data_IF_558676355919
#
_entry.id   IF_558676355919
#
_cell.length_a   1.000
_cell.length_b   1.000
_cell.length_c   1.000
_cell.angle_alpha   90.00
_cell.angle_beta   90.00
_cell.angle_gamma   90.00
#
_symmetry.space_group_name_H-M   'P 1'
#
loop_
_entity.id
_entity.type
_entity.pdbx_description
1 polymer ?
#
# COMPACT_ATOMS: atom_id res chain seq x y z
N UNK A 1 -15.05 12.97 12.28
CA UNK A 1 -15.31 11.56 12.09
C UNK A 1 -14.37 11.37 10.34
N UNK A 2 -12.87 10.94 10.77
CA UNK A 2 -11.98 10.97 9.89
C UNK A 2 -12.80 9.61 8.81
N UNK A 3 -12.70 9.66 7.48
CA UNK A 3 -13.12 9.04 6.99
C UNK A 3 -12.02 7.89 6.58
N UNK A 4 -12.64 6.55 6.24
CA UNK A 4 -11.48 5.28 6.49
C UNK A 4 -10.50 5.42 5.20
N UNK A 5 -9.16 5.69 5.34
CA UNK A 5 -8.64 5.73 4.15
C UNK A 5 -8.81 3.77 3.26
N UNK A 6 -8.62 4.07 2.05
CA UNK A 6 -8.91 2.78 0.74
C UNK A 6 -7.52 2.78 0.26
N UNK A 7 -6.91 1.81 0.78
CA UNK A 7 -5.70 1.55 -0.55
C UNK A 7 -6.03 1.47 -1.51
N UNK A 8 -4.90 0.48 -2.52
CA UNK A 8 -5.61 -0.27 -3.20
C UNK A 8 -6.10 -1.64 -3.22
N UNK A 9 -4.67 -2.27 -1.92
CA UNK A 9 -5.06 -3.67 -1.43
C UNK A 9 -6.37 -3.35 -0.68
N UNK A 10 -6.83 -2.52 -0.13
CA UNK A 10 -8.00 -2.49 0.83
C UNK A 10 -9.33 -2.89 -0.32
N UNK A 11 -9.41 -2.26 -1.20
CA UNK A 11 -9.86 -2.42 -2.25
C UNK A 11 -10.34 -3.87 -3.13
N UNK A 12 -9.62 -4.11 -3.44
CA UNK A 12 -9.30 -5.66 -3.57
C UNK A 12 -9.88 -6.25 -2.40
N UNK A 13 -9.47 -6.27 -1.56
CA UNK A 13 -9.83 -7.27 -0.32
C UNK A 13 -11.25 -7.11 0.27
N UNK A 14 -12.02 -5.70 0.07
CA UNK A 14 -13.43 -5.15 -0.21
C UNK A 14 -14.24 -6.12 -1.09
N UNK A 15 -13.60 -6.06 -2.42
CA UNK A 15 -13.94 -6.85 -3.68
C UNK A 15 -14.39 -7.87 -3.66
N UNK A 16 -13.56 -8.60 -2.52
CA UNK A 16 -13.73 -10.27 -2.13
C UNK A 16 -14.75 -10.41 -1.13
N UNK A 17 -14.02 -9.89 -0.51
CA UNK A 17 -14.81 -10.19 1.22
C UNK A 17 -15.11 -8.88 1.67
N UNK A 18 -16.36 -8.25 1.91
CA UNK A 18 -16.58 -7.16 2.63
C UNK A 18 -16.50 -7.02 4.24
N UNK A 19 -16.91 -8.52 4.52
CA UNK A 19 -16.52 -8.37 5.58
C UNK A 19 -14.97 -8.85 6.48
N UNK A 20 -14.06 -8.88 5.74
CA UNK A 20 -12.84 -9.04 5.36
C UNK A 20 -12.16 -7.56 5.34
N UNK A 21 -12.87 -6.93 4.65
CA UNK A 21 -12.24 -5.13 5.02
C UNK A 21 -12.75 -4.59 6.00
N UNK A 22 -14.05 -5.05 6.66
CA UNK A 22 -14.41 -4.49 7.93
C UNK A 22 -13.19 -4.80 9.28
N UNK A 23 -12.72 -6.37 9.47
CA UNK A 23 -11.88 -6.56 10.27
C UNK A 23 -10.42 -5.88 9.85
N UNK A 24 -10.52 -5.40 8.64
CA UNK A 24 -9.08 -4.62 8.41
C UNK A 24 -8.66 -3.32 9.18
N UNK A 25 -10.06 -2.60 9.34
CA UNK A 25 -10.17 -1.64 10.05
C UNK A 25 -10.52 -2.00 11.55
N UNK A 26 -11.31 -2.61 11.91
CA UNK A 26 -12.10 -2.93 13.32
C UNK A 26 -11.35 -3.76 13.96
N UNK A 27 -11.11 -4.80 13.47
CA UNK A 27 -10.44 -5.95 13.86
C UNK A 27 -8.79 -6.25 13.67
N UNK A 28 -8.14 -5.59 13.16
CA UNK A 28 -6.66 -5.91 12.54
C UNK A 28 -6.09 -6.86 13.58
N UNK A 29 -6.08 -6.72 14.90
CA UNK A 29 -5.15 -7.65 15.83
C UNK A 29 -5.97 -9.19 15.77
N UNK A 30 -6.93 -9.52 14.93
CA UNK A 30 -7.41 -10.83 14.42
C UNK A 30 -6.90 -11.32 13.21
N UNK A 31 -6.14 -10.55 12.72
CA UNK A 31 -5.89 -11.20 11.15
C UNK A 31 -4.23 -11.80 11.84
N UNK A 32 -4.14 -12.52 10.93
CA UNK A 32 -3.02 -13.00 11.40
C UNK A 32 -1.36 -12.34 10.64
N UNK A 33 -0.60 -12.25 11.38
CA UNK A 33 0.49 -11.65 10.78
C UNK A 33 1.22 -11.90 9.33
N UNK A 34 1.48 -11.08 8.84
CA UNK A 34 2.51 -11.32 6.97
C UNK A 34 3.22 -12.54 7.51
N UNK A 35 3.35 -13.44 6.77
CA UNK A 35 4.07 -14.51 6.98
C UNK A 35 5.58 -14.22 6.06
N UNK A 36 6.86 -14.42 6.23
CA UNK A 36 7.93 -14.07 6.35
C UNK A 36 8.61 -14.22 4.03
N UNK A 37 7.30 -15.24 3.75
CA UNK A 37 7.55 -15.36 2.36
C UNK A 37 7.13 -14.28 1.36
N UNK A 38 5.83 -13.93 2.32
CA UNK A 38 4.89 -12.73 1.21
C UNK A 38 5.51 -11.60 1.50
N UNK A 39 6.24 -11.49 2.94
CA UNK A 39 7.09 -10.40 3.18
C UNK A 39 8.56 -10.22 2.19
N UNK A 40 8.83 -11.18 2.13
CA UNK A 40 10.08 -11.41 0.96
C UNK A 40 9.61 -10.26 -0.50
N UNK A 41 8.17 -11.35 -0.75
CA UNK A 41 8.12 -10.70 -2.11
C UNK A 41 7.67 -9.12 -2.23
N UNK A 42 7.19 -8.49 -0.67
CA UNK A 42 6.82 -7.14 -0.52
C UNK A 42 8.14 -6.14 -0.73
N UNK A 43 9.29 -6.63 -0.22
CA UNK A 43 10.69 -6.27 0.03
C UNK A 43 10.77 -5.90 -1.12
N UNK A 44 11.15 -7.66 -1.98
CA UNK A 44 11.71 -7.37 -3.44
C UNK A 44 10.89 -6.09 -4.56
N UNK A 45 9.43 -5.99 -4.21
CA UNK A 45 8.80 -5.30 -4.71
C UNK A 45 8.92 -3.43 -4.50
N UNK A 46 10.05 -3.21 -3.01
CA UNK A 46 9.94 -2.03 -2.78
C UNK A 46 11.17 -1.85 -3.80
N UNK A 47 12.43 -2.94 -3.67
CA UNK A 47 13.84 -2.72 -4.00
C UNK A 47 13.60 -2.84 -5.49
N UNK A 48 12.64 -2.91 -6.33
CA UNK A 48 12.02 -2.82 -8.07
C UNK A 48 11.79 -1.47 -8.30
N UNK A 49 10.89 -0.95 -6.95
CA UNK A 49 10.68 0.42 -6.83
C UNK A 49 11.85 1.69 -6.52
N UNK A 50 12.72 1.37 -6.07
CA UNK A 50 13.76 2.02 -5.62
C UNK A 50 14.62 2.20 -6.76
N UNK A 51 15.07 0.99 -7.90
CA UNK A 51 15.66 0.67 -8.63
C UNK A 51 14.74 1.89 -10.10
N UNK A 52 13.75 1.65 -9.80
CA UNK A 52 12.91 2.30 -11.10
C UNK A 52 13.18 3.92 -10.89
N UNK A 53 13.03 4.41 -9.95
CA UNK A 53 13.77 5.98 -10.02
C UNK A 53 14.73 6.24 -10.24
N UNK A 54 15.89 5.37 -10.57
CA UNK A 54 17.03 5.50 -11.00
C UNK A 54 17.32 5.33 -12.74
N UNK A 55 16.43 5.01 -13.24
CA UNK A 55 16.29 4.86 -14.55
C UNK A 55 16.47 6.37 -15.86
N UNK A 56 15.77 7.44 -14.59
CA UNK A 56 15.76 8.65 -15.28
C UNK A 56 16.54 9.79 -14.37
N UNK A 57 16.97 10.18 -15.07
CA UNK A 57 18.31 11.59 -14.15
C UNK A 57 17.38 12.06 -13.11
N UNK A 58 15.94 12.68 -13.13
CA UNK A 58 14.98 13.26 -12.31
C UNK A 58 14.25 12.41 -11.44
N UNK A 59 14.18 10.98 -11.38
CA UNK A 59 13.23 10.12 -10.82
C UNK A 59 13.21 9.92 -9.00
N UNK A 60 12.11 10.49 -9.15
CA UNK A 60 11.78 10.42 -7.57
C UNK A 60 10.22 9.85 -7.07
N UNK A 61 10.49 9.03 -6.02
CA UNK A 61 9.74 8.03 -4.97
C UNK A 61 8.62 9.28 -4.95
N UNK A 62 6.94 8.98 -5.46
CA UNK A 62 5.68 9.43 -5.21
C UNK A 62 5.10 8.96 -3.88
N UNK A 63 5.60 9.69 -2.52
CA UNK A 63 4.72 8.98 -1.11
C UNK A 63 3.03 9.06 -1.48
N UNK A 64 2.30 8.44 -1.22
CA UNK A 64 1.07 8.37 -1.00
C UNK A 64 0.54 9.15 -0.54
N UNK A 65 1.30 9.83 1.16
CA UNK A 65 0.83 11.02 1.77
C UNK A 65 0.71 12.64 1.42
N UNK A 66 1.54 12.69 0.05
CA UNK A 66 1.97 13.78 -0.37
C UNK A 66 0.73 14.72 -1.59
N UNK A 67 -0.56 13.61 -1.82
CA UNK A 67 -1.88 14.56 -2.88
C UNK A 67 -0.94 13.88 -4.18
N UNK A 68 -1.82 14.38 -4.83
CA UNK A 68 -1.86 14.69 -6.64
C UNK A 68 -0.71 16.49 -6.83
N UNK A 69 -1.35 17.31 -6.33
CA UNK A 69 -1.30 18.43 -6.13
C UNK A 69 0.83 18.65 -5.50
N UNK A 70 1.07 17.90 -4.50
CA UNK A 70 2.03 17.58 -4.20
C UNK A 70 3.57 17.40 -5.07
N UNK A 71 2.69 16.38 -6.20
CA UNK A 71 3.77 15.48 -6.76
C UNK A 71 4.00 16.38 -8.16
N UNK A 72 2.92 17.48 -8.48
CA UNK A 72 3.46 18.26 -10.08
C UNK A 72 3.63 19.64 -9.79
N UNK A 73 3.70 19.96 -8.87
CA UNK A 73 4.39 21.89 -8.38
C UNK A 73 6.17 21.39 -8.60
#
# INVERSE_FOLDING_TARGET
MSNPFLSKSKYLIGLQCPKLLWTHYNAKDELPPVDAATQAIFDQGHEVGELATTLYPDGLEVKWDQGFDGVIA
#
